data_IF_369344873699
#
_entry.id   IF_369344873699
#
_cell.length_a   1.000
_cell.length_b   1.000
_cell.length_c   1.000
_cell.angle_alpha   90.00
_cell.angle_beta   90.00
_cell.angle_gamma   90.00
#
_symmetry.space_group_name_H-M   'P 1'
#
loop_
_entity.id
_entity.type
_entity.pdbx_description
1 polymer ?
#
# COMPACT_ATOMS: atom_id res chain seq x y z
N UNK A 1 -1.57 -21.33 -18.38
CA UNK A 1 -1.14 -20.14 -17.59
C UNK A 1 -0.19 -19.14 -18.36
N UNK A 2 -0.24 -17.88 -18.66
CA UNK A 2 -0.19 -16.79 -19.16
C UNK A 2 1.09 -16.00 -18.19
N UNK A 3 2.16 -15.86 -18.32
CA UNK A 3 2.93 -14.82 -17.12
C UNK A 3 2.77 -13.03 -17.34
N UNK A 4 2.85 -13.13 -18.65
CA UNK A 4 2.82 -11.70 -19.44
C UNK A 4 1.28 -11.16 -18.89
N UNK A 5 0.43 -11.75 -19.26
CA UNK A 5 -0.96 -11.70 -19.23
C UNK A 5 -1.26 -11.40 -17.58
N UNK A 6 -0.56 -12.41 -16.78
CA UNK A 6 -1.17 -12.37 -15.11
C UNK A 6 -0.14 -11.12 -14.56
N UNK A 7 1.38 -11.05 -14.99
CA UNK A 7 1.85 -9.74 -14.82
C UNK A 7 1.04 -8.33 -14.90
N UNK A 8 0.62 -8.11 -16.45
CA UNK A 8 -0.03 -7.04 -16.70
C UNK A 8 -1.44 -7.07 -15.63
N UNK A 9 -2.39 -8.15 -15.47
CA UNK A 9 -3.33 -7.60 -15.22
C UNK A 9 -3.54 -7.57 -13.14
N UNK A 10 -1.89 -7.74 -13.33
CA UNK A 10 -1.54 -7.61 -11.28
C UNK A 10 -1.55 -5.79 -10.97
N UNK A 11 -1.28 -5.05 -12.26
CA UNK A 11 -1.34 -4.21 -12.00
C UNK A 11 -2.36 -2.89 -12.33
N UNK A 12 -2.55 -2.10 -10.71
CA UNK A 12 -3.52 -1.09 -11.35
C UNK A 12 -2.79 -0.46 -12.27
N UNK A 13 -4.02 0.61 -13.13
CA UNK A 13 -3.63 1.69 -14.12
C UNK A 13 -4.23 2.37 -13.91
N UNK A 14 -4.67 3.35 -13.95
CA UNK A 14 -5.59 5.05 -14.77
C UNK A 14 -5.42 4.67 -15.99
N UNK A 15 -6.56 5.65 -16.08
CA UNK A 15 -7.17 5.53 -17.82
C UNK A 15 -5.72 6.11 -18.68
N UNK A 16 -4.83 6.59 -18.55
CA UNK A 16 -4.13 7.08 -18.88
C UNK A 16 -2.55 6.33 -19.25
N UNK A 17 -3.02 4.97 -18.66
CA UNK A 17 -1.49 4.05 -18.42
C UNK A 17 -0.84 4.07 -17.16
N UNK A 18 -0.71 5.37 -16.81
CA UNK A 18 -0.03 5.39 -15.40
C UNK A 18 -0.61 4.02 -14.20
N UNK A 19 0.64 3.88 -13.48
CA UNK A 19 0.68 3.04 -12.83
C UNK A 19 -0.12 3.17 -11.15
N UNK A 20 -0.81 2.63 -10.75
CA UNK A 20 -1.39 3.13 -9.63
C UNK A 20 -1.30 2.34 -8.07
N UNK A 21 -1.68 2.46 -6.78
CA UNK A 21 -2.52 1.37 -5.64
C UNK A 21 -3.20 2.31 -5.55
N UNK A 22 -4.53 1.51 -5.10
CA UNK A 22 -5.90 2.06 -4.28
C UNK A 22 -5.40 2.58 -2.74
N UNK A 23 -6.13 3.78 -3.05
CA UNK A 23 -5.68 4.95 -1.89
C UNK A 23 -6.15 4.21 -0.43
N UNK A 24 -7.22 2.96 -0.63
CA UNK A 24 -7.66 2.29 0.48
C UNK A 24 -6.27 1.19 1.04
N UNK A 25 -5.39 1.19 0.16
CA UNK A 25 -4.29 0.18 0.91
C UNK A 25 -3.28 1.12 1.77
N UNK A 26 -3.51 2.68 1.03
CA UNK A 26 -2.88 3.41 1.79
C UNK A 26 -3.16 4.27 3.08
N UNK A 27 -4.21 3.59 3.29
CA UNK A 27 -5.47 4.16 4.25
C UNK A 27 -5.32 3.48 5.52
N UNK A 28 -5.50 1.87 4.93
CA UNK A 28 -5.34 0.54 5.71
C UNK A 28 -3.79 0.86 6.39
N UNK A 29 -2.85 1.10 5.73
CA UNK A 29 -1.24 1.40 5.93
C UNK A 29 -1.59 2.27 7.31
N UNK A 30 -2.05 3.40 7.32
CA UNK A 30 -2.54 4.55 8.41
C UNK A 30 -2.76 3.63 9.72
N UNK A 31 -4.67 3.48 9.32
CA UNK A 31 -4.71 2.99 10.30
C UNK A 31 -4.01 1.47 10.99
N UNK A 32 -3.67 0.74 10.78
CA UNK A 32 -2.57 0.00 11.74
C UNK A 32 -1.28 0.32 12.16
N UNK A 33 -1.04 1.31 11.80
CA UNK A 33 0.22 1.89 12.21
C UNK A 33 -0.52 3.05 13.11
N UNK A 34 -1.48 2.71 13.58
CA UNK A 34 -2.11 3.30 15.03
C UNK A 34 -1.78 2.67 16.18
N UNK A 35 -1.77 1.27 15.74
CA UNK A 35 -1.19 0.50 17.48
C UNK A 35 -0.18 1.05 17.44
N UNK A 36 0.78 1.37 16.88
CA UNK A 36 2.44 1.73 17.57
C UNK A 36 2.02 2.91 18.18
N UNK A 37 1.11 3.61 18.22
CA UNK A 37 1.20 5.12 18.85
C UNK A 37 -0.17 5.23 20.14
N UNK A 38 0.32 5.38 21.26
CA UNK A 38 -0.75 5.81 22.49
C UNK A 38 -1.91 7.00 21.82
N UNK A 39 -3.03 7.25 21.86
CA UNK A 39 -3.98 8.23 22.32
C UNK A 39 -4.85 8.18 21.01
N UNK A 40 -4.59 7.73 20.21
CA UNK A 40 -5.63 6.74 19.05
C UNK A 40 -5.85 5.74 18.39
N UNK A 41 -7.48 5.33 18.30
CA UNK A 41 -7.46 3.50 18.40
C UNK A 41 -7.84 3.73 16.68
N UNK A 42 -7.84 2.52 16.16
CA UNK A 42 -7.81 2.45 14.92
C UNK A 42 -9.39 2.44 14.06
N UNK A 43 -10.38 2.52 15.34
CA UNK A 43 -11.64 2.99 14.83
C UNK A 43 -11.65 4.60 14.81
N UNK A 44 -10.78 5.33 15.96
CA UNK A 44 -11.05 6.61 15.36
C UNK A 44 -10.26 7.30 14.28
N UNK A 45 -9.13 6.14 14.17
CA UNK A 45 -7.98 6.86 12.64
C UNK A 45 -8.62 6.51 11.17
N UNK A 46 -10.25 5.19 11.87
CA UNK A 46 -10.23 4.97 10.44
C UNK A 46 -11.34 6.05 9.82
N UNK A 47 -11.94 7.10 10.95
CA UNK A 47 -13.12 8.46 10.79
C UNK A 47 -12.07 9.98 10.58
N UNK A 48 -10.80 9.58 10.76
CA UNK A 48 -10.10 10.89 11.24
C UNK A 48 -8.77 11.03 9.95
N UNK A 49 -8.72 10.25 9.16
CA UNK A 49 -7.42 10.22 8.85
C UNK A 49 -8.21 9.85 7.34
N UNK A 50 -7.92 10.35 5.98
CA UNK A 50 -8.24 9.90 4.50
C UNK A 50 -7.25 10.44 3.62
N UNK A 51 -7.07 9.39 2.87
CA UNK A 51 -6.16 9.69 1.90
C UNK A 51 -7.03 9.81 0.56
N UNK A 52 -6.53 10.63 -0.20
CA UNK A 52 -7.01 11.01 -2.14
C UNK A 52 -6.56 10.86 -2.73
N UNK A 53 -7.73 9.70 -3.43
CA UNK A 53 -7.03 9.44 -5.21
C UNK A 53 -7.04 10.50 -5.94
N UNK A 54 -6.65 10.20 -7.20
CA UNK A 54 -6.70 11.18 -8.08
C UNK A 54 -8.74 11.05 -8.32
N UNK A 55 -8.66 12.58 -8.89
CA UNK A 55 -10.07 13.07 -9.40
C UNK A 55 -11.35 11.77 -10.18
N UNK A 56 -12.14 11.81 -9.72
CA UNK A 56 -12.66 10.20 -10.36
C UNK A 56 -12.04 8.88 -10.31
N UNK A 57 -11.23 8.48 -9.48
CA UNK A 57 -10.93 7.16 -9.47
C UNK A 57 -11.01 6.92 -8.05
N UNK A 58 -10.09 5.81 -7.75
CA UNK A 58 -9.84 5.32 -6.40
C UNK A 58 -8.59 5.17 -6.40
N UNK A 59 -7.78 6.06 -6.95
CA UNK A 59 -6.06 5.33 -7.37
C UNK A 59 -5.60 6.40 -6.71
N UNK A 60 -3.99 6.21 -6.42
CA UNK A 60 -3.06 6.82 -6.30
C UNK A 60 -2.14 6.55 -7.07
N UNK A 61 -1.52 7.61 -8.06
CA UNK A 61 -0.65 7.34 -9.24
C UNK A 61 0.97 6.88 -8.54
N UNK A 62 1.25 6.14 -8.90
CA UNK A 62 3.09 5.76 -8.35
C UNK A 62 3.93 5.85 -9.63
N UNK A 63 5.20 6.35 -8.62
CA UNK A 63 6.18 6.73 -10.05
C UNK A 63 7.08 4.99 -9.59
N UNK A 64 7.41 4.60 -10.66
CA UNK A 64 8.82 3.61 -10.65
C UNK A 64 8.03 2.98 -11.95
N UNK A 65 9.09 2.18 -11.89
CA UNK A 65 9.35 1.04 -13.22
C UNK A 65 9.19 -0.33 -13.20
N UNK A 66 7.36 -0.48 -13.33
CA UNK A 66 7.42 -1.99 -13.08
C UNK A 66 8.05 -3.06 -13.84
N UNK A 67 8.71 -4.50 -12.80
CA UNK A 67 9.28 -5.67 -12.84
C UNK A 67 8.45 -6.47 -12.67
N UNK A 68 8.35 -7.44 -13.27
CA UNK A 68 7.41 -8.79 -13.49
C UNK A 68 8.60 -9.58 -12.50
N UNK A 69 7.38 -10.29 -11.00
CA UNK A 69 8.20 -10.90 -10.15
C UNK A 69 7.55 -12.31 -10.51
N UNK A 70 7.87 -13.34 -9.88
CA UNK A 70 7.72 -14.78 -9.97
C UNK A 70 7.92 -15.20 -8.57
N UNK A 71 6.41 -15.51 -8.08
CA UNK A 71 6.23 -15.60 -6.55
C UNK A 71 5.65 -17.25 -6.52
N UNK A 72 6.52 -17.77 -5.99
CA UNK A 72 5.37 -19.19 -5.72
C UNK A 72 4.70 -19.15 -4.09
N UNK A 73 3.52 -19.64 -4.55
CA UNK A 73 2.30 -19.20 -3.06
C UNK A 73 2.04 -20.45 -2.91
N UNK A 74 1.24 -20.74 -1.72
CA UNK A 74 0.56 -22.17 -1.33
C UNK A 74 -0.55 -21.32 -1.23
N UNK A 75 -1.64 -22.48 -1.23
CA UNK A 75 -3.36 -22.21 -1.96
C UNK A 75 -3.87 -22.67 -0.60
N UNK A 76 -4.91 -22.44 -0.15
CA UNK A 76 -5.83 -23.06 1.00
C UNK A 76 -5.43 -24.70 1.00
N UNK A 77 -5.58 -25.50 0.03
CA UNK A 77 -5.02 -26.44 -0.27
C UNK A 77 -4.18 -27.15 0.07
N UNK A 78 -2.93 -26.33 0.08
CA UNK A 78 -1.98 -26.66 0.56
C UNK A 78 -0.93 -26.51 -1.09
N UNK A 79 -1.61 -26.49 -2.24
CA UNK A 79 -1.08 -27.01 -3.28
C UNK A 79 0.20 -25.49 -3.93
N UNK A 80 1.19 -25.54 -4.10
CA UNK A 80 1.81 -24.91 -4.24
C UNK A 80 1.59 -24.23 -6.07
N UNK A 81 1.81 -23.15 -6.11
CA UNK A 81 1.19 -21.97 -7.33
C UNK A 81 2.15 -21.14 -7.92
N UNK A 82 2.80 -20.55 -8.87
CA UNK A 82 3.22 -19.76 -9.43
C UNK A 82 2.50 -18.56 -10.00
N UNK A 83 2.89 -17.24 -9.27
CA UNK A 83 1.98 -16.34 -9.58
C UNK A 83 3.14 -15.30 -9.89
N UNK A 84 2.66 -14.58 -10.95
CA UNK A 84 3.44 -13.45 -11.86
C UNK A 84 2.71 -12.22 -11.92
N UNK A 85 3.19 -11.11 -11.04
CA UNK A 85 3.19 -9.90 -10.31
C UNK A 85 4.26 -9.22 -10.48
N UNK A 86 3.44 -7.94 -10.98
CA UNK A 86 4.57 -6.33 -11.03
C UNK A 86 5.09 -5.94 -9.92
N UNK A 87 6.43 -5.64 -9.08
CA UNK A 87 7.12 -5.16 -8.42
C UNK A 87 7.58 -3.99 -9.14
N UNK A 88 7.60 -2.96 -7.97
CA UNK A 88 8.04 -1.94 -8.50
C UNK A 88 9.62 -1.37 -7.85
N UNK A 89 10.72 -1.07 -8.36
CA UNK A 89 11.51 -0.53 -7.44
C UNK A 89 12.63 0.04 -8.34
N UNK A 90 13.31 1.76 -7.62
CA UNK A 90 12.37 2.75 -6.71
C UNK A 90 11.21 2.97 -7.00
N UNK A 91 10.27 3.14 -6.27
CA UNK A 91 8.63 3.50 -6.17
C UNK A 91 8.60 4.92 -5.57
N UNK A 92 7.80 5.80 -5.99
CA UNK A 92 7.09 7.11 -4.70
C UNK A 92 5.98 6.97 -4.98
N UNK A 93 5.25 8.30 -4.36
CA UNK A 93 4.12 8.35 -4.70
C UNK A 93 3.96 9.74 -3.81
N UNK A 94 2.81 10.48 -4.27
CA UNK A 94 2.30 11.97 -3.20
C UNK A 94 1.27 11.42 -3.00
N UNK A 95 1.35 11.53 -1.40
CA UNK A 95 0.18 10.84 -1.10
C UNK A 95 -0.71 12.02 -0.08
N UNK A 96 -2.02 12.61 -0.83
CA UNK A 96 -2.86 13.61 -0.08
C UNK A 96 -3.96 13.38 0.92
N UNK A 97 -2.87 13.62 2.22
CA UNK A 97 -3.77 13.00 3.64
C UNK A 97 -4.52 14.13 4.30
N UNK A 98 -5.82 14.10 4.24
CA UNK A 98 -6.47 15.08 4.85
C UNK A 98 -7.00 14.12 6.37
N UNK A 99 -7.17 15.09 7.20
CA UNK A 99 -6.96 14.60 8.77
C UNK A 99 -7.79 15.76 9.58
N UNK A 100 -8.86 15.29 10.84
CA UNK A 100 -9.47 15.73 11.56
C UNK A 100 -8.40 16.88 12.44
N UNK A 101 -8.24 17.86 13.10
CA UNK A 101 -7.10 18.50 13.27
C UNK A 101 -7.52 18.61 14.56
N UNK A 102 -8.85 18.29 15.62
CA UNK A 102 -8.83 18.54 17.01
C UNK A 102 -8.88 16.54 17.28
N UNK A 103 -8.09 16.00 16.80
CA UNK A 103 -7.68 14.80 17.01
C UNK A 103 -5.99 14.36 16.83
N UNK A 104 -5.36 14.86 15.47
CA UNK A 104 -4.18 14.13 15.07
C UNK A 104 -3.71 16.14 14.40
N UNK A 105 -2.13 16.37 14.82
CA UNK A 105 -1.53 17.56 14.15
C UNK A 105 -0.51 17.06 13.31
N UNK A 106 0.01 18.31 12.33
CA UNK A 106 0.40 17.42 11.46
C UNK A 106 1.83 16.63 11.68
N UNK A 107 2.53 16.94 12.80
CA UNK A 107 3.49 15.86 12.79
C UNK A 107 3.06 14.30 13.30
N UNK A 108 2.45 14.40 14.01
CA UNK A 108 1.54 13.24 14.33
C UNK A 108 1.43 12.14 13.06
N UNK A 109 1.21 13.03 11.76
CA UNK A 109 0.52 12.80 10.81
C UNK A 109 1.76 12.15 9.99
N UNK A 110 2.72 12.49 10.19
CA UNK A 110 4.70 12.72 9.61
C UNK A 110 4.57 11.24 10.04
N UNK A 111 4.97 11.08 11.64
CA UNK A 111 4.92 10.37 12.22
C UNK A 111 3.64 8.29 11.98
N UNK A 112 2.94 8.68 11.96
CA UNK A 112 1.92 7.92 11.36
C UNK A 112 2.47 7.33 9.96
N UNK A 113 2.85 8.47 8.93
CA UNK A 113 3.15 7.97 7.15
C UNK A 113 4.35 6.97 7.71
N UNK A 114 5.43 7.60 8.33
CA UNK A 114 6.60 6.87 8.19
C UNK A 114 6.00 5.28 8.78
N UNK A 115 5.42 5.63 10.16
CA UNK A 115 5.35 4.21 10.95
C UNK A 115 4.02 3.39 9.91
N UNK A 116 3.81 3.41 8.90
CA UNK A 116 2.85 2.81 8.12
C UNK A 116 3.30 2.24 6.97
N UNK A 117 4.28 3.31 7.10
CA UNK A 117 5.70 2.63 5.53
C UNK A 117 6.38 1.06 5.88
N UNK A 118 6.40 0.95 7.11
CA UNK A 118 7.35 -0.35 7.77
C UNK A 118 5.84 -1.13 7.81
N UNK A 119 4.49 -1.44 8.11
CA UNK A 119 4.02 -2.57 7.26
C UNK A 119 3.45 -2.73 6.01
N UNK A 120 3.31 -1.21 4.87
CA UNK A 120 3.92 -1.25 3.22
C UNK A 120 2.23 -1.37 2.92
N UNK A 121 2.38 -1.54 1.74
CA UNK A 121 1.44 -1.70 1.11
C UNK A 121 1.51 -2.62 -0.12
N UNK A 122 0.58 -3.39 -0.74
CA UNK A 122 0.55 -4.30 -1.27
C UNK A 122 0.63 -5.81 -0.94
N UNK A 123 0.78 -6.75 -2.42
CA UNK A 123 1.29 -7.99 -1.62
C UNK A 123 2.41 -7.93 -1.50
N UNK A 124 2.73 -9.31 -0.47
CA UNK A 124 3.94 -9.54 0.47
C UNK A 124 4.45 -7.66 0.96
N UNK A 125 3.81 -7.58 1.34
CA UNK A 125 4.15 -6.20 2.24
C UNK A 125 3.87 -6.88 3.82
N UNK A 126 5.14 -6.60 4.64
CA UNK A 126 5.25 -7.12 5.81
C UNK A 126 4.39 -7.17 6.91
N UNK A 127 3.18 -6.32 6.43
CA UNK A 127 1.92 -6.40 7.28
C UNK A 127 1.11 -7.52 7.03
N UNK A 128 1.16 -8.07 5.79
CA UNK A 128 0.34 -9.06 5.39
C UNK A 128 -0.03 -10.42 6.40
N UNK A 129 -1.09 -10.70 6.15
CA UNK A 129 -1.49 -11.86 7.22
C UNK A 129 -1.20 -13.06 6.95
N UNK A 130 -0.60 -13.43 5.83
CA UNK A 130 -0.11 -14.79 4.79
C UNK A 130 1.23 -14.74 4.58
N UNK A 131 1.67 -13.82 4.55
CA UNK A 131 3.52 -13.18 4.25
C UNK A 131 4.17 -13.83 5.21
N UNK A 132 4.95 -14.48 4.98
CA UNK A 132 5.98 -15.10 6.01
C UNK A 132 6.91 -14.12 5.83
N UNK A 133 7.57 -13.88 5.22
CA UNK A 133 9.11 -12.77 5.12
C UNK A 133 8.97 -12.03 4.06
N UNK A 134 7.73 -11.12 3.67
CA UNK A 134 7.43 -10.26 3.26
C UNK A 134 7.85 -8.93 3.11
N UNK A 135 8.79 -8.20 2.23
CA UNK A 135 9.63 -6.71 2.71
C UNK A 135 8.99 -6.07 1.40
N UNK A 136 8.38 -6.01 0.48
CA UNK A 136 7.97 -5.52 -0.57
C UNK A 136 7.09 -4.35 0.11
N UNK A 137 6.74 -3.41 -0.89
CA UNK A 137 5.74 -2.28 -0.61
C UNK A 137 6.30 -1.48 0.92
N UNK A 138 7.21 -1.76 1.13
CA UNK A 138 7.46 -0.59 2.49
C UNK A 138 8.07 1.00 1.84
N UNK A 139 7.58 1.93 2.95
CA UNK A 139 7.87 3.08 2.03
C UNK A 139 7.90 4.13 3.43
N UNK A 140 9.06 5.40 3.48
CA UNK A 140 8.84 6.26 4.43
C UNK A 140 8.69 7.80 3.75
N UNK A 141 8.61 8.87 4.62
CA UNK A 141 8.49 9.83 4.08
C UNK A 141 9.62 10.62 3.79
N UNK A 142 9.56 11.46 2.40
CA UNK A 142 10.20 12.16 2.06
C UNK A 142 10.30 13.58 1.47
N UNK A 143 10.47 14.33 1.84
CA UNK A 143 10.82 16.10 1.73
C UNK A 143 11.43 17.13 1.79
#
# INVERSE_FOLDING_TARGET
KNPEADYESSIYRLADGRCAIPATAFKAALVGAVRHFDGLTMVQAKAALFVSPEEGTDLVPIVGTPHMREDMVRLESGVADIRYRAGFWPWSATLKVTFLPHMLDVSSVFALVDAAGLGGVGEWRPSAPKSASGSYGMFRVVG
#
